data_IF_100893487577
#
_entry.id   IF_100893487577
#
_cell.length_a   1.000
_cell.length_b   1.000
_cell.length_c   1.000
_cell.angle_alpha   90.00
_cell.angle_beta   90.00
_cell.angle_gamma   90.00
#
_symmetry.space_group_name_H-M   'P 1'
#
loop_
_entity.id
_entity.type
_entity.pdbx_description
1 polymer ?
#
# COMPACT_ATOMS: atom_id res chain seq x y z
N UNK A 1 -18.39 -8.59 -10.65
CA UNK A 1 -18.18 -8.46 -10.46
C UNK A 1 -18.16 -7.75 -9.62
N UNK A 2 -17.93 -8.26 -9.65
CA UNK A 2 -17.95 -7.68 -9.38
C UNK A 2 -17.56 -7.23 -8.52
N UNK A 3 -18.16 -6.72 -8.42
CA UNK A 3 -17.29 -6.01 -7.91
C UNK A 3 -16.68 -6.41 -7.27
N UNK A 4 -16.42 -5.60 -6.95
CA UNK A 4 -15.87 -5.91 -6.34
C UNK A 4 -14.89 -4.38 -5.86
N UNK A 5 -15.74 -4.14 -4.99
CA UNK A 5 -15.59 -2.88 -4.35
C UNK A 5 -14.65 -3.50 -2.75
N UNK A 6 -14.01 -2.81 -2.65
CA UNK A 6 -12.99 -3.51 -1.80
C UNK A 6 -11.62 -3.42 -1.95
N UNK A 7 -11.69 -4.21 -3.25
CA UNK A 7 -10.54 -4.94 -3.31
C UNK A 7 -9.79 -3.93 -3.36
N UNK A 8 -8.20 -4.70 -3.22
CA UNK A 8 -7.06 -3.77 -3.56
C UNK A 8 -6.23 -4.36 -4.75
N UNK A 9 -5.78 -3.40 -5.81
CA UNK A 9 -5.25 -3.56 -6.69
C UNK A 9 -3.59 -3.48 -6.96
N UNK A 10 -2.93 -3.46 -7.67
CA UNK A 10 -1.12 -3.13 -7.48
C UNK A 10 -0.94 -3.16 -8.65
N UNK A 11 0.00 -2.27 -9.33
CA UNK A 11 0.44 -2.31 -10.61
C UNK A 11 2.42 -1.42 -10.42
N UNK A 12 2.69 -1.95 -10.69
CA UNK A 12 4.11 -1.41 -10.67
C UNK A 12 4.50 -1.39 -11.94
N UNK A 13 5.50 -0.59 -12.74
CA UNK A 13 6.17 -0.37 -13.71
C UNK A 13 7.46 0.06 -13.53
N UNK A 14 8.49 -0.76 -14.25
CA UNK A 14 9.57 -0.65 -14.24
C UNK A 14 10.50 -0.32 -12.78
N UNK A 15 9.71 0.10 -11.93
CA UNK A 15 10.21 -0.02 -10.61
C UNK A 15 10.18 1.53 -10.41
N UNK A 16 9.67 2.08 -11.01
CA UNK A 16 9.77 3.51 -11.00
C UNK A 16 8.41 4.17 -10.85
N UNK A 17 6.96 3.33 -10.87
CA UNK A 17 5.93 3.88 -10.61
C UNK A 17 5.06 2.83 -10.04
N UNK A 18 3.66 3.10 -9.18
CA UNK A 18 3.16 2.07 -8.81
C UNK A 18 1.81 2.79 -8.82
N UNK A 19 0.67 1.67 -9.63
CA UNK A 19 -0.66 2.73 -9.04
C UNK A 19 -1.42 1.56 -8.15
N UNK A 20 -2.26 1.63 -7.70
CA UNK A 20 -3.14 1.15 -6.87
C UNK A 20 -4.64 1.35 -6.48
N UNK A 21 -5.17 0.32 -6.03
CA UNK A 21 -6.85 0.60 -5.79
C UNK A 21 -6.68 -0.20 -4.18
N UNK A 22 -7.68 0.29 -4.04
CA UNK A 22 -8.36 -0.24 -2.84
C UNK A 22 -7.35 0.45 -1.66
N UNK A 23 -6.92 1.79 -1.38
CA UNK A 23 -6.37 2.26 -0.70
C UNK A 23 -7.36 3.20 0.43
N UNK A 24 -7.26 2.99 1.60
CA UNK A 24 -8.48 3.32 2.51
C UNK A 24 -7.53 4.76 3.03
N UNK A 25 -6.32 4.79 3.40
CA UNK A 25 -5.49 6.07 3.72
C UNK A 25 -4.28 5.80 3.99
N UNK A 26 -3.47 7.37 3.94
CA UNK A 26 -1.99 7.10 3.30
C UNK A 26 -1.60 7.41 5.20
N UNK A 27 -1.10 6.23 5.75
CA UNK A 27 -0.30 6.03 7.07
C UNK A 27 1.19 7.13 7.28
N UNK A 28 1.51 7.13 6.57
CA UNK A 28 2.74 7.73 6.15
C UNK A 28 3.63 8.31 5.13
N UNK A 29 4.40 8.99 5.07
CA UNK A 29 4.98 9.49 3.50
C UNK A 29 5.89 10.08 3.82
N UNK A 30 7.13 9.81 3.49
CA UNK A 30 8.17 10.15 3.50
C UNK A 30 8.83 9.48 1.80
N UNK A 31 10.31 10.19 1.55
CA UNK A 31 10.52 10.35 0.27
C UNK A 31 11.51 9.13 0.51
N UNK A 32 11.65 8.19 1.95
CA UNK A 32 12.35 6.61 1.79
C UNK A 32 11.15 6.06 1.70
N UNK A 33 9.88 6.19 2.39
CA UNK A 33 9.03 5.39 3.04
C UNK A 33 7.68 6.02 2.82
N UNK A 34 6.89 5.25 2.19
CA UNK A 34 5.68 5.37 2.06
C UNK A 34 4.23 4.11 2.27
N UNK A 35 3.58 4.18 3.40
CA UNK A 35 2.93 3.64 4.15
C UNK A 35 1.56 3.91 4.16
N UNK A 36 0.73 2.65 3.55
CA UNK A 36 -0.46 2.94 2.83
C UNK A 36 -0.93 1.45 3.78
N UNK A 37 -2.82 1.92 4.00
CA UNK A 37 -3.61 1.29 4.77
C UNK A 37 -4.17 1.05 3.53
N UNK A 38 -4.76 -0.26 3.16
CA UNK A 38 -5.13 -0.92 1.64
C UNK A 38 -6.10 -2.54 2.19
N UNK A 39 -6.75 -2.45 1.60
CA UNK A 39 -8.07 -3.50 1.99
C UNK A 39 -7.75 -4.69 2.13
N UNK A 40 -6.36 -5.11 1.96
CA UNK A 40 -5.56 -6.02 2.59
C UNK A 40 -4.18 -6.22 3.58
N UNK A 41 -4.41 -4.92 4.14
CA UNK A 41 -3.15 -4.65 5.27
C UNK A 41 -2.77 -3.56 4.80
N UNK A 42 -1.18 -3.41 5.71
CA UNK A 42 -0.40 -2.22 5.40
C UNK A 42 0.22 -2.54 4.60
N UNK A 43 0.22 -1.37 3.63
CA UNK A 43 1.73 -1.83 2.79
C UNK A 43 2.46 -0.78 2.85
N UNK A 44 3.92 -0.70 2.71
CA UNK A 44 5.36 -0.42 3.19
C UNK A 44 5.92 -0.69 1.38
N UNK A 45 6.12 0.79 1.25
CA UNK A 45 6.86 1.04 -0.06
C UNK A 45 7.86 1.60 0.15
N UNK A 46 8.82 1.16 0.12
CA UNK A 46 10.51 1.27 0.39
C UNK A 46 11.25 2.00 -1.26
N UNK A 47 12.14 2.53 -1.12
CA UNK A 47 12.74 3.50 -2.61
C UNK A 47 13.81 5.13 -2.16
N UNK A 48 13.54 5.55 -3.31
CA UNK A 48 14.19 7.03 -2.93
C UNK A 48 13.24 8.21 -3.53
N UNK A 49 13.38 8.70 -3.43
CA UNK A 49 12.76 10.10 -4.07
C UNK A 49 11.12 9.59 -4.07
N UNK A 50 10.49 9.10 -3.59
CA UNK A 50 9.58 8.51 -3.95
C UNK A 50 8.68 10.00 -3.47
N UNK A 51 7.26 9.99 -4.35
CA UNK A 51 6.66 10.97 -4.33
C UNK A 51 4.90 10.40 -4.83
N UNK A 52 4.19 11.10 -4.33
CA UNK A 52 2.80 10.50 -3.93
C UNK A 52 2.15 11.50 -5.13
N UNK A 53 2.02 10.85 -6.30
CA UNK A 53 1.47 11.60 -7.79
C UNK A 53 -0.44 12.20 -7.47
N UNK A 54 -0.33 11.09 -7.35
CA UNK A 54 -2.33 10.68 -7.16
C UNK A 54 -2.55 10.30 -6.00
N UNK A 55 -3.54 10.99 -5.26
CA UNK A 55 -4.12 10.23 -4.53
C UNK A 55 -5.99 10.56 -4.36
N UNK A 56 -6.59 10.03 -4.51
CA UNK A 56 -7.78 9.50 -4.28
C UNK A 56 -8.06 9.10 -3.40
N UNK A 57 -8.80 9.27 -2.07
CA UNK A 57 -9.48 8.16 -1.20
C UNK A 57 -10.79 8.17 -1.74
N UNK A 58 -11.71 8.77 -1.78
CA UNK A 58 -12.90 8.32 -2.54
C UNK A 58 -12.90 7.30 -3.22
N UNK A 59 -12.05 7.22 -4.09
CA UNK A 59 -11.89 6.29 -5.18
C UNK A 59 -10.98 4.88 -4.69
N UNK A 60 -10.37 5.53 -3.64
CA UNK A 60 -9.52 4.45 -3.15
C UNK A 60 -8.12 3.84 -4.05
N UNK A 61 -7.95 4.99 -4.82
CA UNK A 61 -6.48 5.08 -5.73
C UNK A 61 -5.42 5.37 -5.55
N UNK A 62 -4.10 5.47 -5.39
CA UNK A 62 -3.28 6.06 -5.28
C UNK A 62 -2.00 5.88 -6.10
N UNK A 63 -1.29 6.96 -6.27
CA UNK A 63 -0.16 6.43 -7.45
C UNK A 63 1.15 6.83 -6.43
N UNK A 64 2.50 6.32 -6.63
CA UNK A 64 3.40 6.52 -6.04
C UNK A 64 4.78 6.69 -7.32
N UNK A 65 5.59 7.62 -6.96
CA UNK A 65 6.67 7.72 -8.28
C UNK A 65 7.90 7.55 -7.30
N UNK A 66 9.11 7.18 -8.27
CA UNK A 66 10.34 7.34 -7.62
C UNK A 66 10.72 5.68 -7.49
N UNK A 67 12.05 5.45 -7.12
CA UNK A 67 13.11 4.65 -7.40
C UNK A 67 12.94 3.27 -5.90
N UNK A 68 11.87 2.35 -6.48
CA UNK A 68 11.12 1.53 -5.59
C UNK A 68 12.24 0.48 -5.65
N UNK A 69 12.52 -0.23 -3.71
CA UNK A 69 12.82 -0.61 -3.99
C UNK A 69 12.52 -2.21 -3.64
N UNK A 70 11.38 -2.13 -2.65
CA UNK A 70 10.90 -2.72 -2.00
C UNK A 70 9.21 -2.70 -1.22
N UNK A 71 8.67 -3.88 -1.74
CA UNK A 71 7.18 -3.16 -1.59
C UNK A 71 6.98 -4.70 -0.33
N UNK A 72 6.39 -4.18 1.24
CA UNK A 72 6.18 -5.04 1.94
C UNK A 72 4.58 -5.17 2.86
N UNK A 73 4.27 -6.04 2.26
CA UNK A 73 2.62 -6.22 3.11
C UNK A 73 2.73 -6.58 5.02
N UNK A 74 2.37 -5.71 5.61
CA UNK A 74 2.26 -6.81 6.89
C UNK A 74 0.37 -6.72 7.10
N UNK A 75 -0.19 -7.94 7.72
CA UNK A 75 -1.27 -7.84 7.81
C UNK A 75 -1.70 -6.84 9.58
N UNK A 76 -3.09 -7.05 9.17
CA UNK A 76 -3.64 -6.19 10.46
C UNK A 76 -3.16 -7.09 11.39
N UNK A 77 -2.84 -6.31 12.62
CA UNK A 77 -3.23 -6.63 13.55
C UNK A 77 -4.08 -7.59 14.29
N UNK A 78 -4.18 -8.74 14.26
CA UNK A 78 -5.19 -9.74 15.08
C UNK A 78 -4.22 -10.42 15.97
N UNK A 79 -3.86 -9.54 17.12
CA UNK A 79 -3.50 -9.75 18.01
C UNK A 79 -4.00 -11.16 18.74
N UNK A 80 -3.96 -11.80 19.00
CA UNK A 80 -4.26 -12.81 19.60
C UNK A 80 -3.93 -13.97 18.84
N UNK A 81 -4.15 -14.08 17.56
CA UNK A 81 -4.77 -15.36 17.11
C UNK A 81 -2.76 -15.33 16.27
N UNK A 82 -2.05 -13.63 16.07
CA UNK A 82 -0.90 -14.00 15.87
C UNK A 82 -0.40 -14.23 16.79
N UNK A 83 -0.49 -13.93 17.91
CA UNK A 83 0.22 -14.53 19.03
C UNK A 83 0.35 -15.88 19.15
N UNK A 84 -0.54 -16.42 18.83
CA UNK A 84 -0.54 -17.61 18.99
C UNK A 84 0.19 -18.73 17.77
N UNK A 85 -0.30 -17.95 16.80
CA UNK A 85 0.66 -18.92 15.88
C UNK A 85 2.19 -18.39 15.64
N UNK A 86 2.65 -17.15 16.67
CA UNK A 86 3.92 -16.95 16.72
C UNK A 86 4.34 -17.74 17.08
N UNK A 87 4.02 -18.67 18.21
CA UNK A 87 4.59 -19.33 19.02
C UNK A 87 5.27 -20.43 18.66
#
# INVERSE_FOLDING_TARGET
MTEITGSHGLRMEDRKKITMTGVDQVVRFEDSTVVLQTQLGLLNIHGQDLQLKGLSLEGGQATVEGKITALIYEEPRQRGIFSRFSR
#
